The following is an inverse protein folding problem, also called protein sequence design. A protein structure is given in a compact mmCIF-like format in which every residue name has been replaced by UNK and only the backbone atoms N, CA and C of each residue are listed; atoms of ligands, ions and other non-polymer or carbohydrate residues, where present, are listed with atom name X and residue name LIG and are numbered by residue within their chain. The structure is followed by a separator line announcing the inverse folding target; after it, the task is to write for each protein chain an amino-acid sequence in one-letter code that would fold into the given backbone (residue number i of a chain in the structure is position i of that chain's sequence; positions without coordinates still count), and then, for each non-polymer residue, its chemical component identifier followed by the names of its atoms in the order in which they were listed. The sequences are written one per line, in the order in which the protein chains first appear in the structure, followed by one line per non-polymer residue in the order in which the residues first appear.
data_IF_459433776052
#
_entry.id   IF_459433776052
#
_cell.length_a   1.000
_cell.length_b   1.000
_cell.length_c   1.000
_cell.angle_alpha   90.00
_cell.angle_beta   90.00
_cell.angle_gamma   90.00
#
_symmetry.space_group_name_H-M   'P 1'
#
loop_
_entity.id
_entity.type
_entity.pdbx_description
1 polymer ?
#
# COMPACT_ATOMS: atom_id res chain seq x y z
N UNK A 1 -15.23 -17.48 -0.09
CA UNK A 1 -15.34 -17.01 0.52
C UNK A 1 -13.77 -16.98 1.53
N UNK A 2 -14.33 -15.36 1.47
CA UNK A 2 -13.39 -14.24 3.12
C UNK A 2 -14.22 -14.83 3.62
N UNK A 3 -13.48 -15.88 5.21
CA UNK A 3 -14.33 -15.88 6.63
C UNK A 3 -14.28 -14.42 7.01
N UNK A 4 -15.73 -13.94 7.34
CA UNK A 4 -16.03 -12.71 8.71
C UNK A 4 -16.60 -13.44 9.47
N UNK A 5 -15.52 -13.69 10.47
CA UNK A 5 -15.81 -13.88 12.01
C UNK A 5 -16.15 -12.86 12.75
N UNK A 6 -17.85 -12.67 12.97
CA UNK A 6 -18.56 -11.72 13.73
C UNK A 6 -18.15 -11.80 15.36
N UNK A 7 -17.32 -10.89 16.07
CA UNK A 7 -17.23 -11.61 17.82
C UNK A 7 -17.58 -10.53 18.47
N UNK A 8 -18.71 -11.04 19.07
CA UNK A 8 -19.74 -10.68 20.11
C UNK A 8 -18.86 -9.78 21.45
N UNK A 9 -19.73 -8.73 21.38
CA UNK A 9 -19.08 -8.03 22.41
C UNK A 9 -18.42 -8.15 24.18
N UNK A 10 -18.16 -9.65 24.38
CA UNK A 10 -18.22 -10.00 25.88
C UNK A 10 -16.98 -11.16 25.92
N UNK A 11 -15.61 -10.63 25.11
CA UNK A 11 -14.42 -11.32 25.57
C UNK A 11 -13.39 -10.32 24.83
N UNK A 12 -13.05 -9.58 24.93
CA UNK A 12 -12.29 -8.40 24.29
C UNK A 12 -10.66 -9.12 24.32
N UNK A 13 -10.55 -9.56 25.73
CA UNK A 13 -9.06 -9.82 26.13
C UNK A 13 -8.33 -10.70 25.52
N UNK A 14 -8.96 -11.93 24.97
CA UNK A 14 -8.49 -12.82 24.04
C UNK A 14 -8.39 -13.18 23.04
N UNK A 15 -8.98 -12.05 22.49
CA UNK A 15 -9.28 -12.45 21.18
C UNK A 15 -8.16 -11.59 20.18
N UNK A 16 -7.88 -10.00 20.86
CA UNK A 16 -6.67 -9.20 20.62
C UNK A 16 -5.50 -10.13 20.14
N UNK A 17 -5.09 -11.14 20.67
CA UNK A 17 -4.41 -11.95 20.81
C UNK A 17 -4.41 -12.86 19.62
N UNK A 18 -5.17 -13.08 18.63
CA UNK A 18 -5.73 -13.41 17.61
C UNK A 18 -5.38 -13.37 16.31
N UNK A 19 -5.57 -12.09 16.36
CA UNK A 19 -5.89 -11.05 15.03
C UNK A 19 -4.46 -10.76 14.47
N UNK A 20 -3.74 -10.68 15.76
CA UNK A 20 -2.33 -9.98 15.31
C UNK A 20 -1.85 -11.46 14.55
N UNK A 21 -2.62 -12.71 14.17
CA UNK A 21 -1.83 -13.88 13.39
C UNK A 21 -2.69 -14.10 12.40
N UNK A 22 -3.53 -13.28 11.82
CA UNK A 22 -3.87 -13.91 10.01
C UNK A 22 -3.72 -13.29 8.89
N UNK A 23 -2.93 -11.79 9.22
CA UNK A 23 -2.18 -10.87 8.02
C UNK A 23 -0.66 -11.83 8.05
N UNK A 24 0.17 -12.33 9.10
CA UNK A 24 0.87 -13.08 9.24
C UNK A 24 1.21 -14.41 8.41
N UNK A 25 0.30 -15.10 8.10
CA UNK A 25 0.22 -16.51 7.05
C UNK A 25 0.11 -16.40 5.57
N UNK A 26 0.06 -15.27 5.00
CA UNK A 26 -0.07 -15.33 3.59
C UNK A 26 0.95 -15.55 2.38
N UNK A 27 2.70 -15.18 3.14
CA UNK A 27 3.18 -16.11 2.34
C UNK A 27 3.79 -16.89 2.72
N UNK A 28 3.82 -17.95 1.79
CA UNK A 28 5.08 -19.21 2.02
C UNK A 28 6.65 -18.57 1.39
N UNK A 29 7.22 -18.46 2.26
CA UNK A 29 8.33 -17.86 1.89
C UNK A 29 9.16 -18.73 0.78
N UNK A 30 9.56 -18.87 -0.20
CA UNK A 30 9.95 -19.59 -0.74
C UNK A 30 11.64 -19.57 -0.83
N UNK A 31 12.34 -18.49 -0.16
CA UNK A 31 13.36 -18.32 0.15
C UNK A 31 13.34 -18.85 1.71
N UNK A 32 14.96 -18.96 1.89
CA UNK A 32 15.40 -19.70 3.27
C UNK A 32 15.78 -18.57 3.99
N UNK A 33 15.03 -18.40 5.58
CA UNK A 33 15.54 -17.14 6.17
C UNK A 33 17.12 -16.87 6.51
N UNK A 34 17.77 -15.64 6.03
CA UNK A 34 18.88 -15.14 6.15
C UNK A 34 20.15 -15.27 4.92
N UNK A 35 19.08 -16.11 3.86
CA UNK A 35 20.16 -16.52 2.57
C UNK A 35 20.13 -15.23 1.39
N UNK A 36 21.29 -15.12 0.96
CA UNK A 36 21.60 -14.41 -0.18
C UNK A 36 21.94 -15.30 -1.46
N UNK A 37 21.25 -14.98 -2.65
CA UNK A 37 21.02 -16.10 -3.65
C UNK A 37 22.50 -16.01 -4.05
N UNK A 38 23.11 -16.99 -5.02
CA UNK A 38 24.59 -16.16 -5.61
C UNK A 38 24.16 -15.48 -6.67
N UNK A 39 23.12 -15.26 -7.64
CA UNK A 39 22.70 -14.72 -8.69
C UNK A 39 22.61 -13.05 -7.79
N UNK A 40 22.47 -12.81 -6.97
CA UNK A 40 22.08 -11.49 -6.48
C UNK A 40 22.89 -10.42 -6.34
N UNK A 41 22.76 -9.15 -6.63
CA UNK A 41 24.08 -8.31 -6.82
C UNK A 41 23.60 -7.31 -5.61
N UNK A 42 24.55 -7.80 -4.53
CA UNK A 42 24.27 -6.92 -3.77
C UNK A 42 25.76 -5.92 -3.41
N UNK A 43 25.46 -4.80 -3.40
CA UNK A 43 26.87 -3.76 -3.62
C UNK A 43 27.73 -4.13 -1.65
N UNK A 44 29.00 -3.94 -1.72
CA UNK A 44 29.78 -4.44 -0.38
C UNK A 44 29.12 -3.32 0.16
N UNK A 45 29.36 -2.08 0.30
CA UNK A 45 28.32 -0.99 0.93
C UNK A 45 26.84 -1.08 1.68
N UNK A 46 26.59 -2.26 1.09
CA UNK A 46 24.86 -1.77 1.62
C UNK A 46 25.12 -2.69 2.79
N UNK A 47 24.10 -1.75 3.59
CA UNK A 47 23.29 -2.59 5.25
C UNK A 47 22.63 -3.30 5.05
N UNK A 48 22.85 -4.91 5.38
CA UNK A 48 21.97 -5.84 5.72
C UNK A 48 22.25 -6.14 6.71
N UNK A 49 20.45 -6.15 7.68
CA UNK A 49 19.95 -6.89 8.86
C UNK A 49 20.04 -8.03 9.03
N UNK A 50 20.00 -8.84 10.08
CA UNK A 50 19.90 -9.72 10.53
C UNK A 50 18.86 -11.22 10.04
N UNK A 51 18.91 -11.68 9.10
CA UNK A 51 18.33 -12.70 8.67
C UNK A 51 17.58 -12.40 7.29
N UNK A 52 17.87 -11.00 6.56
CA UNK A 52 17.44 -10.84 5.36
C UNK A 52 18.04 -11.82 4.32
N UNK A 53 16.69 -12.05 3.84
CA UNK A 53 16.31 -12.78 2.44
C UNK A 53 16.45 -12.51 1.05
N UNK A 54 17.81 -12.84 0.01
CA UNK A 54 17.42 -12.04 -1.27
C UNK A 54 17.40 -12.80 -2.46
N UNK A 55 16.56 -13.31 -3.20
CA UNK A 55 16.68 -13.88 -3.83
C UNK A 55 17.32 -13.86 -5.62
N UNK A 56 16.95 -14.82 -6.48
CA UNK A 56 17.54 -14.74 -7.62
C UNK A 56 17.78 -13.06 -8.33
N UNK A 57 18.81 -12.81 -8.64
CA UNK A 57 18.71 -11.25 -9.43
C UNK A 57 18.19 -9.86 -9.17
N UNK A 58 18.03 -10.11 -7.74
CA UNK A 58 17.83 -8.83 -6.60
C UNK A 58 19.16 -7.87 -7.25
N UNK A 59 18.83 -6.30 -7.50
CA UNK A 59 19.89 -5.56 -7.15
C UNK A 59 20.00 -4.94 -6.10
N UNK A 60 20.76 -4.32 -5.07
CA UNK A 60 20.38 -3.44 -3.55
C UNK A 60 22.08 -2.55 -3.96
N UNK A 61 21.87 -1.63 -4.38
CA UNK A 61 22.57 -0.12 -4.70
C UNK A 61 24.00 -0.14 -2.73
N UNK A 62 24.47 1.18 -3.41
CA UNK A 62 25.68 0.99 -2.25
C UNK A 62 24.95 2.07 -1.17
N UNK A 63 24.01 2.68 -0.85
CA UNK A 63 24.01 3.33 0.13
C UNK A 63 22.63 2.86 0.55
N UNK A 64 21.96 1.83 0.57
CA UNK A 64 20.93 0.74 0.70
C UNK A 64 21.45 0.43 2.48
N UNK A 65 20.12 0.88 3.25
CA UNK A 65 20.07 0.08 4.40
C UNK A 65 18.54 -0.84 4.48
N UNK A 66 19.03 -2.19 5.00
CA UNK A 66 17.82 -3.16 4.66
C UNK A 66 17.79 -3.69 6.57
N UNK A 67 16.41 -3.44 7.02
CA UNK A 67 16.30 -3.85 7.93
C UNK A 67 16.29 -5.55 8.57
N UNK A 68 16.36 -5.64 9.62
CA UNK A 68 16.27 -7.55 10.13
C UNK A 68 15.10 -7.47 9.48
N UNK A 69 15.12 -9.37 9.01
CA UNK A 69 14.30 -9.81 8.47
C UNK A 69 13.37 -9.62 7.38
N UNK A 70 13.98 -8.72 6.56
CA UNK A 70 13.44 -8.47 5.18
C UNK A 70 13.65 -9.49 4.07
N UNK A 71 12.28 -9.85 3.31
CA UNK A 71 12.51 -10.51 2.21
C UNK A 71 12.20 -9.95 1.26
N UNK A 72 13.25 -10.38 -0.17
CA UNK A 72 13.54 -10.13 -1.46
C UNK A 72 13.13 -10.72 -2.71
N UNK A 73 12.14 -11.13 -3.16
CA UNK A 73 11.77 -11.73 -3.76
C UNK A 73 12.59 -11.86 -5.32
N UNK A 74 11.91 -12.64 -5.82
CA UNK A 74 13.41 -12.83 -7.64
C UNK A 74 13.42 -11.81 -8.10
N UNK A 75 14.42 -10.91 -8.67
CA UNK A 75 14.44 -9.69 -9.65
C UNK A 75 13.47 -8.68 -8.79
N UNK A 76 13.45 -8.52 -7.47
CA UNK A 76 13.30 -7.43 -6.69
C UNK A 76 14.26 -5.89 -6.87
N UNK A 77 14.01 -5.23 -7.12
CA UNK A 77 15.73 -3.57 -6.75
C UNK A 77 15.58 -3.04 -5.59
N UNK A 78 16.55 -2.47 -5.29
CA UNK A 78 16.67 -1.22 -4.31
C UNK A 78 17.57 -0.39 -4.42
N UNK A 79 17.56 0.85 -4.66
CA UNK A 79 18.16 2.35 -5.49
C UNK A 79 18.09 3.13 -4.67
N UNK A 80 19.20 3.73 -4.79
CA UNK A 80 19.44 5.30 -4.08
C UNK A 80 19.92 5.36 -2.58
N UNK A 81 19.56 6.61 -1.86
CA UNK A 81 19.46 6.36 -0.45
C UNK A 81 18.29 6.31 -0.02
N UNK A 82 18.21 4.36 0.14
CA UNK A 82 16.93 3.92 0.64
C UNK A 82 17.29 3.30 1.76
N UNK A 83 16.10 3.09 2.72
CA UNK A 83 16.17 2.69 4.16
C UNK A 83 14.94 1.96 4.39
N UNK A 84 14.77 0.63 4.41
CA UNK A 84 13.59 -0.15 4.25
C UNK A 84 13.56 -0.62 5.80
N UNK A 85 12.49 -0.56 6.82
CA UNK A 85 12.63 -0.98 7.73
C UNK A 85 12.45 -2.79 7.96
N UNK A 86 12.21 -2.68 9.30
CA UNK A 86 12.07 -4.33 9.29
C UNK A 86 11.31 -5.14 8.64
N UNK A 87 11.33 -6.49 8.51
CA UNK A 87 10.28 -7.77 7.56
C UNK A 87 9.55 -6.88 6.83
N UNK A 88 10.77 -6.31 5.92
CA UNK A 88 9.42 -5.78 4.72
C UNK A 88 9.53 -6.59 3.83
N UNK A 89 8.59 -7.01 2.76
CA UNK A 89 8.21 -7.91 2.02
C UNK A 89 8.28 -6.98 0.71
N UNK A 90 9.60 -7.47 -0.67
CA UNK A 90 9.30 -6.95 -1.59
C UNK A 90 9.13 -7.85 -2.42
N UNK A 91 7.87 -7.96 -3.60
CA UNK A 91 7.42 -8.95 -4.29
C UNK A 91 8.71 -8.97 -5.74
N UNK A 92 8.43 -10.50 -6.45
CA UNK A 92 8.94 -10.46 -7.59
C UNK A 92 9.00 -8.99 -8.62
N UNK A 93 9.90 -8.22 -9.53
CA UNK A 93 10.27 -7.24 -9.76
C UNK A 93 9.52 -5.76 -9.45
N UNK A 94 9.52 -5.80 -7.79
CA UNK A 94 9.33 -4.25 -7.45
C UNK A 94 10.95 -3.98 -6.89
N UNK A 95 10.55 -2.38 -7.20
CA UNK A 95 11.47 -1.41 -7.44
C UNK A 95 10.80 -0.49 -6.06
N UNK A 96 12.22 -0.56 -5.50
CA UNK A 96 12.16 0.58 -3.90
C UNK A 96 13.64 1.86 -4.44
N UNK A 97 13.26 3.22 -4.45
CA UNK A 97 14.12 4.36 -4.78
C UNK A 97 14.58 3.88 -6.12
N UNK A 98 15.54 5.30 -6.06
CA UNK A 98 16.30 5.67 -7.44
C UNK A 98 17.58 6.50 -6.98
N UNK A 99 18.39 6.89 -7.96
CA UNK A 99 19.56 7.62 -7.58
C UNK A 99 20.02 8.87 -7.40
N UNK A 100 18.43 9.38 -7.57
CA UNK A 100 18.27 10.91 -7.31
C UNK A 100 18.81 11.18 -6.20
N UNK A 101 19.02 12.80 -5.85
CA UNK A 101 19.20 13.45 -4.90
C UNK A 101 18.47 13.44 -4.18
N UNK A 102 18.81 13.10 -1.87
CA UNK A 102 17.71 13.18 -1.07
C UNK A 102 17.34 11.55 -0.86
N UNK A 103 15.80 11.05 -0.41
CA UNK A 103 16.00 10.07 0.54
C UNK A 103 14.67 9.10 0.03
N UNK A 104 14.37 7.53 0.03
CA UNK A 104 13.35 7.14 0.27
C UNK A 104 13.19 6.56 1.50
N UNK A 105 12.73 6.78 2.76
CA UNK A 105 12.48 6.03 3.96
C UNK A 105 11.20 5.10 3.97
N UNK A 106 10.98 3.63 4.30
CA UNK A 106 9.78 3.14 3.74
C UNK A 106 10.27 2.43 5.86
N UNK A 107 9.49 2.53 6.11
CA UNK A 107 9.08 1.65 7.80
C UNK A 107 9.18 0.27 7.50
N UNK A 108 8.81 -0.22 8.90
CA UNK A 108 8.52 -1.80 9.15
C UNK A 108 7.45 -2.47 8.56
N UNK A 109 7.19 -3.81 8.42
CA UNK A 109 6.20 -4.61 7.74
C UNK A 109 5.38 -4.20 7.14
N UNK A 110 6.59 -3.54 5.60
CA UNK A 110 5.63 -3.04 4.31
C UNK A 110 5.67 -4.54 3.24
N UNK A 111 4.53 -4.43 2.52
CA UNK A 111 4.52 -5.24 1.16
C UNK A 111 4.47 -4.66 0.13
N UNK A 112 5.20 -4.72 -0.82
CA UNK A 112 5.42 -3.87 -1.81
C UNK A 112 5.34 -5.13 -2.86
N UNK A 113 4.22 -4.79 -3.46
CA UNK A 113 3.52 -6.01 -4.58
C UNK A 113 4.36 -6.12 -6.09
N UNK A 114 4.07 -7.27 -6.63
CA UNK A 114 4.65 -7.39 -7.73
C UNK A 114 4.53 -5.90 -8.45
N UNK A 115 5.97 -6.07 -9.63
CA UNK A 115 6.05 -4.88 -10.35
C UNK A 115 6.14 -3.15 -9.41
N UNK A 116 5.55 -3.25 -8.34
CA UNK A 116 5.10 -1.93 -7.70
C UNK A 116 6.80 -1.14 -7.98
N UNK A 117 6.64 0.46 -8.01
CA UNK A 117 7.29 1.67 -8.23
C UNK A 117 7.34 2.35 -7.36
N UNK A 118 8.11 2.45 -6.16
CA UNK A 118 7.86 3.33 -4.97
C UNK A 118 9.16 4.12 -4.70
N UNK A 119 9.08 5.31 -4.26
CA UNK A 119 10.16 6.41 -4.44
C UNK A 119 11.30 6.98 -6.17
N UNK A 120 10.39 6.79 -7.11
CA UNK A 120 10.81 7.25 -8.01
C UNK A 120 10.97 8.42 -8.26
N UNK A 121 10.82 9.55 -9.36
CA UNK A 121 11.00 10.89 -9.80
C UNK A 121 9.93 10.87 -10.12
N UNK A 122 9.12 12.46 -9.39
CA UNK A 122 8.28 12.95 -9.83
C UNK A 122 8.00 13.52 -11.49
N UNK A 123 6.80 13.65 -11.98
CA UNK A 123 6.35 13.97 -13.19
C UNK A 123 6.09 15.33 -13.16
N UNK A 124 5.98 16.43 -11.95
CA UNK A 124 6.10 17.99 -12.08
C UNK A 124 7.49 18.36 -12.66
N UNK A 125 6.97 19.27 -14.20
CA UNK A 125 7.78 19.55 -14.92
C UNK A 125 8.46 20.48 -14.19
N UNK A 126 8.08 21.39 -13.26
CA UNK A 126 8.99 22.09 -12.20
C UNK A 126 9.93 21.84 -11.49
N UNK A 127 10.26 20.52 -11.55
CA UNK A 127 11.38 19.75 -10.34
C UNK A 127 12.53 20.03 -11.33
N UNK A 128 13.33 20.84 -10.69
CA UNK A 128 14.84 20.85 -11.10
C UNK A 128 16.01 20.12 -10.86
N UNK A 129 16.37 19.64 -11.94
CA UNK A 129 17.35 18.25 -12.15
C UNK A 129 18.63 18.66 -11.22
N UNK A 130 18.54 17.64 -10.48
CA UNK A 130 19.79 17.38 -9.10
C UNK A 130 19.28 18.15 -7.59
N UNK A 131 17.94 18.49 -8.18
CA UNK A 131 17.14 19.12 -6.41
C UNK A 131 16.61 17.67 -5.61
N UNK A 132 17.16 17.50 -4.12
CA UNK A 132 17.28 16.51 -3.40
C UNK A 132 15.41 16.37 -3.23
N UNK A 133 14.92 15.06 -3.82
CA UNK A 133 13.01 14.28 -3.45
C UNK A 133 13.58 13.50 -2.19
N UNK A 134 11.92 13.54 -1.82
CA UNK A 134 11.79 12.81 -0.17
C UNK A 134 10.20 12.17 -0.44
N UNK A 135 10.90 11.18 -0.20
CA UNK A 135 9.18 9.94 0.12
C UNK A 135 9.43 9.58 1.77
N UNK A 136 8.48 9.10 2.16
CA UNK A 136 8.30 8.34 3.67
C UNK A 136 7.08 7.64 3.68
N UNK A 137 7.07 6.56 3.83
CA UNK A 137 6.35 5.52 4.04
C UNK A 137 6.02 4.85 5.19
N UNK A 138 5.08 4.77 6.74
CA UNK A 138 5.73 4.39 7.64
C UNK A 138 5.08 2.68 7.95
N UNK A 139 4.63 2.28 8.63
CA UNK A 139 4.47 0.36 9.18
C UNK A 139 3.40 0.14 8.21
N UNK A 140 3.10 -1.15 7.96
CA UNK A 140 2.64 -2.27 7.82
C UNK A 140 1.51 -2.04 6.66
N UNK A 141 1.93 -0.85 5.76
CA UNK A 141 1.39 -0.94 4.44
C UNK A 141 1.41 -1.73 3.88
N UNK A 142 -0.05 -2.19 2.88
CA UNK A 142 0.28 -3.51 1.73
C UNK A 142 -0.05 -2.52 0.25
N UNK A 143 0.87 -2.12 -0.09
CA UNK A 143 1.32 -1.62 -1.93
C UNK A 143 0.95 -3.00 -2.79
N UNK A 144 0.14 -2.47 -3.59
CA UNK A 144 -0.25 -3.70 -4.32
C UNK A 144 0.35 -3.43 -5.79
N UNK A 145 0.42 -4.52 -6.57
CA UNK A 145 0.79 -4.66 -7.68
C UNK A 145 0.53 -3.71 -8.45
N UNK A 146 1.83 -3.10 -9.50
CA UNK A 146 1.90 -2.01 -10.72
C UNK A 146 1.56 -0.93 -10.03
N UNK A 147 1.52 -0.69 -8.13
CA UNK A 147 1.56 0.81 -8.18
C UNK A 147 2.43 1.64 -7.86
N UNK A 148 2.63 2.77 -8.59
CA UNK A 148 3.40 4.08 -8.52
C UNK A 148 3.44 4.88 -7.36
N UNK A 149 4.40 4.98 -6.78
CA UNK A 149 4.85 6.42 -5.80
C UNK A 149 6.02 6.86 -6.27
N UNK A 150 5.26 8.23 -5.97
CA UNK A 150 6.74 9.22 -6.43
C UNK A 150 7.24 10.22 -5.39
N UNK A 151 8.27 10.34 -5.38
CA UNK A 151 9.16 11.40 -4.28
C UNK A 151 8.08 12.72 -4.42
N UNK A 152 8.82 13.99 -3.36
CA UNK A 152 8.71 15.32 -3.37
C UNK A 152 8.94 15.62 -5.10
N UNK A 153 8.18 17.01 -5.09
CA UNK A 153 8.71 17.73 -6.05
C UNK A 153 9.60 19.12 -5.75
N UNK A 154 10.22 19.16 -4.69
CA UNK A 154 10.81 20.05 -3.92
C UNK A 154 11.95 19.36 -2.54
N UNK A 155 13.04 20.20 -2.66
CA UNK A 155 14.00 19.71 -1.89
C UNK A 155 13.06 20.03 -0.02
N UNK A 156 12.10 21.27 -0.27
CA UNK A 156 11.87 21.71 0.92
C UNK A 156 10.15 20.80 1.55
N UNK A 157 9.75 20.27 0.37
CA UNK A 157 8.69 18.94 0.55
C UNK A 157 8.72 17.52 0.83
N UNK A 158 7.99 16.76 0.65
CA UNK A 158 8.03 15.15 1.01
C UNK A 158 6.71 14.56 1.16
N UNK A 159 7.26 13.36 0.19
CA UNK A 159 5.78 12.38 0.07
C UNK A 159 5.63 11.86 1.04
N UNK A 160 4.32 11.61 1.65
CA UNK A 160 3.67 10.96 3.18
C UNK A 160 2.73 10.11 3.13
N UNK A 161 2.99 8.85 3.32
CA UNK A 161 2.48 7.80 3.72
C UNK A 161 2.30 7.18 4.76
N UNK A 162 1.22 7.34 5.88
CA UNK A 162 0.85 7.01 6.75
C UNK A 162 1.12 5.09 7.13
N UNK A 163 0.52 4.97 8.45
CA UNK A 163 0.67 3.49 8.71
C UNK A 163 -0.43 2.47 8.04
N UNK A 164 -0.56 1.22 8.05
CA UNK A 164 -1.42 0.76 7.98
C UNK A 164 -2.99 1.01 7.07
N UNK A 165 -2.01 0.90 5.71
CA UNK A 165 -3.11 1.71 4.22
C UNK A 165 -2.63 0.52 3.56
N UNK A 166 -4.36 -0.08 3.05
CA UNK A 166 -4.02 -0.86 1.69
C UNK A 166 -4.32 -0.21 0.76
N UNK A 167 -3.09 0.13 -0.33
CA UNK A 167 -3.02 0.65 -1.34
C UNK A 167 -3.39 -0.74 -2.91
N UNK A 168 -4.21 -0.54 -3.38
CA UNK A 168 -4.70 -1.60 -4.17
C UNK A 168 -4.19 -1.42 -5.65
N UNK A 169 -4.14 -2.23 -6.74
CA UNK A 169 -3.22 -2.13 -7.36
C UNK A 169 -3.33 -1.01 -8.46
N UNK A 170 -2.17 -1.04 -8.99
CA UNK A 170 -2.35 0.08 -10.48
C UNK A 170 -2.40 1.69 -9.67
N UNK A 171 -2.65 1.49 -8.32
CA UNK A 171 -2.73 2.89 -7.48
C UNK A 171 -1.71 4.11 -8.09
N UNK A 172 -2.31 5.33 -7.96
CA UNK A 172 -0.66 6.36 -8.99
C UNK A 172 -0.70 7.28 -7.39
N UNK A 173 0.15 7.56 -6.85
CA UNK A 173 -0.07 8.92 -5.76
C UNK A 173 1.66 9.44 -6.61
N UNK A 174 1.04 10.81 -6.73
CA UNK A 174 1.88 11.79 -6.97
C UNK A 174 3.23 12.62 -6.44
N UNK A 175 3.55 13.48 -6.07
CA UNK A 175 4.69 13.76 -5.61
C UNK A 175 3.77 15.03 -4.45
N UNK A 176 4.10 14.08 -3.32
CA UNK A 176 3.73 15.74 -2.23
C UNK A 176 2.56 15.44 -1.58
N UNK A 177 1.77 14.62 -1.94
CA UNK A 177 0.66 13.77 -0.95
C UNK A 177 1.14 13.40 0.14
N UNK A 178 -0.16 14.01 0.64
CA UNK A 178 0.39 13.51 2.42
C UNK A 178 -1.11 12.08 2.95
N UNK A 179 -1.03 11.36 2.69
CA UNK A 179 -1.69 10.11 3.42
C UNK A 179 -1.45 9.59 4.87
N UNK A 180 -2.72 9.87 5.17
CA UNK A 180 -2.81 9.31 6.91
C UNK A 180 -2.52 8.05 7.35
N UNK A 181 -3.19 7.52 8.23
CA UNK A 181 -3.28 5.71 8.78
C UNK A 181 -4.80 4.89 7.95
N UNK A 182 -4.63 4.00 7.91
CA UNK A 182 -5.93 3.03 7.86
C UNK A 182 -7.14 3.49 6.83
N UNK A 183 -6.33 3.79 5.28
CA UNK A 183 -6.75 4.67 4.15
C UNK A 183 -6.33 2.83 3.06
N UNK A 184 -7.89 2.56 2.57
CA UNK A 184 -8.12 1.66 1.60
C UNK A 184 -8.06 2.39 0.20
N UNK A 185 -7.33 2.15 -0.59
CA UNK A 185 -7.48 2.91 -2.10
C UNK A 185 -7.61 1.78 -2.89
N UNK A 186 -8.77 1.80 -3.41
CA UNK A 186 -9.55 0.74 -4.91
C UNK A 186 -8.18 0.87 -5.85
N UNK A 187 -8.59 -0.28 -6.84
CA UNK A 187 -7.69 -0.30 -8.05
C UNK A 187 -7.67 1.13 -8.87
N UNK A 188 -6.62 1.45 -9.04
CA UNK A 188 -6.19 2.57 -10.78
C UNK A 188 -6.39 3.77 -9.58
N UNK A 189 -7.00 3.78 -8.21
CA UNK A 189 -6.96 5.59 -7.71
C UNK A 189 -5.68 6.19 -8.23
N UNK A 190 -6.29 7.56 -8.72
CA UNK A 190 -5.45 8.19 -9.09
C UNK A 190 -5.06 9.40 -7.95
N UNK A 191 -4.04 9.73 -7.29
CA UNK A 191 -3.92 11.07 -6.50
C UNK A 191 -3.10 11.96 -6.90
N UNK A 192 -3.24 13.42 -7.82
CA UNK A 192 -2.42 14.11 -8.02
C UNK A 192 -1.49 14.83 -7.29
N UNK A 193 -0.62 15.59 -7.21
CA UNK A 193 0.60 16.45 -6.83
C UNK A 193 -0.25 17.09 -5.41
N UNK A 194 0.11 17.02 -4.29
CA UNK A 194 -0.62 18.19 -3.12
C UNK A 194 -1.56 17.82 -2.30
N UNK A 195 -2.18 16.41 -2.43
CA UNK A 195 -3.51 15.72 -2.26
C UNK A 195 -3.56 15.22 -0.92
N UNK A 196 -4.27 16.26 -0.09
CA UNK A 196 -4.41 16.38 1.37
C UNK A 196 -6.23 16.11 1.69
N UNK A 197 -7.36 16.97 1.23
CA UNK A 197 -8.64 16.88 1.00
C UNK A 197 -9.25 15.96 0.43
N UNK A 198 -8.56 15.28 -0.99
CA UNK A 198 -9.46 14.12 -1.38
C UNK A 198 -9.17 12.77 -0.29
N UNK A 199 -8.32 12.68 0.27
CA UNK A 199 -7.68 11.94 1.73
C UNK A 199 -9.21 11.56 2.47
N UNK A 200 -9.30 12.64 3.02
CA UNK A 200 -10.71 12.54 4.44
C UNK A 200 -11.82 12.63 3.24
N UNK A 201 -12.20 12.97 2.37
CA UNK A 201 -13.37 12.52 1.48
C UNK A 201 -13.27 11.10 1.18
N UNK A 202 -12.67 10.41 1.14
CA UNK A 202 -12.28 8.98 0.89
C UNK A 202 -12.60 8.74 2.09
N UNK A 203 -12.36 8.67 3.31
CA UNK A 203 -12.40 8.24 4.83
C UNK A 203 -13.83 8.34 4.54
N UNK A 204 -14.00 9.46 4.70
CA UNK A 204 -15.71 9.43 5.11
C UNK A 204 -16.55 8.72 4.10
N UNK A 205 -16.12 8.49 2.73
CA UNK A 205 -17.26 7.88 2.06
C UNK A 205 -16.89 6.17 2.31
N UNK A 206 -15.53 5.69 2.68
CA UNK A 206 -15.24 4.44 2.79
C UNK A 206 -16.23 3.66 4.34
N UNK A 207 -16.24 4.70 5.50
CA UNK A 207 -17.25 5.05 6.64
C UNK A 207 -19.03 4.99 6.21
N UNK A 208 -18.99 5.87 4.94
CA UNK A 208 -20.65 5.70 4.96
C UNK A 208 -20.88 4.38 4.20
N UNK A 209 -20.07 3.89 3.24
CA UNK A 209 -20.59 2.59 2.57
C UNK A 209 -20.32 1.75 3.34
N UNK A 210 -19.39 1.23 4.48
CA UNK A 210 -18.71 0.22 4.71
C UNK A 210 -19.34 0.19 6.37
N UNK A 211 -19.27 1.35 7.28
CA UNK A 211 -19.23 1.45 8.39
C UNK A 211 -20.54 2.22 8.97
N UNK A 212 -21.84 1.89 8.25
CA UNK A 212 -22.43 3.07 8.33
C UNK A 212 -23.56 2.68 9.65
N UNK A 213 -23.42 4.13 10.49
CA UNK A 213 -24.21 4.50 11.79
C UNK A 213 -25.98 3.53 11.72
N UNK A 214 -26.69 3.45 11.01
CA UNK A 214 -27.92 3.15 10.38
C UNK A 214 -27.57 1.70 9.69
N UNK A 215 -28.40 0.63 10.23
CA UNK A 215 -28.11 -0.72 9.34
C UNK A 215 -29.30 -0.59 8.48
N UNK A 216 -30.05 0.39 8.53
CA UNK A 216 -31.25 -0.11 7.95
C UNK A 216 -31.60 0.31 5.91
N UNK A 217 -30.34 0.87 5.42
CA UNK A 217 -30.11 1.11 3.90
C UNK A 217 -28.90 -0.05 3.63
N UNK A 218 -29.39 -0.64 2.15
CA UNK A 218 -28.86 -2.12 1.67
C UNK A 218 -27.11 -1.31 0.85
N UNK A 219 -26.81 -1.98 1.16
CA UNK A 219 -25.09 -1.85 0.59
C UNK A 219 -25.16 -0.88 -1.20
N UNK A 220 -26.03 -1.54 -2.13
CA UNK A 220 -26.43 -0.52 -3.17
C UNK A 220 -26.66 0.43 -3.39
N UNK A 221 -27.62 1.00 -2.26
CA UNK A 221 -28.37 2.16 -1.48
C UNK A 221 -27.47 3.09 -1.01
N UNK A 222 -26.64 2.96 -0.22
CA UNK A 222 -25.34 3.53 0.02
C UNK A 222 -24.42 3.85 -0.92
N UNK A 223 -24.38 3.24 -1.83
CA UNK A 223 -23.59 3.38 -3.04
C UNK A 223 -24.27 4.27 -3.88
N UNK A 224 -25.67 4.34 -4.03
CA UNK A 224 -26.17 5.29 -5.21
C UNK A 224 -26.45 6.54 -4.31
N UNK A 225 -26.15 6.26 -3.16
CA UNK A 225 -26.43 7.60 -1.93
C UNK A 225 -24.94 9.00 -1.93
N UNK A 226 -24.20 8.03 -2.27
CA UNK A 226 -22.39 8.80 -2.50
C UNK A 226 -22.15 9.03 -3.79
N UNK A 227 -23.36 8.97 -4.69
CA UNK A 227 -23.10 9.33 -6.37
C UNK A 227 -24.33 10.48 -6.55
N UNK A 228 -25.19 10.45 -5.73
CA UNK A 228 -26.46 10.97 -6.23
C UNK A 228 -27.11 12.32 -5.22
N UNK A 229 -25.93 12.33 -3.73
CA UNK A 229 -25.83 13.35 -2.83
C UNK A 229 -25.55 13.41 -2.02
N UNK A 230 -24.10 13.07 -1.97
CA UNK A 230 -23.14 13.78 -0.77
C UNK A 230 -22.00 14.97 -2.18
N UNK A 231 -21.50 15.68 -0.72
CA UNK A 231 -20.40 16.69 -0.83
C UNK A 231 -19.19 15.82 -1.72
N UNK A 232 -19.15 14.62 -1.67
CA UNK A 232 -18.43 13.77 -2.13
C UNK A 232 -18.29 13.27 -3.23
N UNK A 233 -19.27 13.35 -3.67
CA UNK A 233 -20.00 12.90 -5.10
C UNK A 233 -19.06 13.63 -6.13
N UNK A 234 -18.51 14.60 -6.27
CA UNK A 234 -17.93 15.35 -7.29
C UNK A 234 -16.61 15.30 -6.66
N UNK A 235 -15.72 14.21 -6.12
CA UNK A 235 -14.29 14.35 -5.86
C UNK A 235 -14.24 13.15 -6.04
N UNK A 236 -13.32 13.14 -7.51
CA UNK A 236 -12.94 12.52 -8.53
C UNK A 236 -12.06 10.72 -7.92
N UNK A 237 -11.38 10.83 -6.59
CA UNK A 237 -10.97 9.84 -5.99
C UNK A 237 -12.18 9.27 -5.55
N UNK A 238 -13.02 9.77 -4.88
CA UNK A 238 -14.24 8.62 -4.45
C UNK A 238 -15.15 8.49 -5.31
N UNK A 239 -15.35 9.11 -6.32
CA UNK A 239 -16.02 8.45 -7.45
C UNK A 239 -15.46 7.23 -7.95
N UNK A 240 -13.96 7.42 -8.39
CA UNK A 240 -13.11 5.86 -8.63
C UNK A 240 -13.16 4.98 -7.99
N UNK A 241 -13.32 5.06 -6.22
CA UNK A 241 -13.54 4.27 -5.05
C UNK A 241 -15.15 3.97 -5.63
N UNK A 242 -15.80 4.40 -5.45
CA UNK A 242 -17.27 3.97 -5.89
C UNK A 242 -17.62 3.03 -6.87
N UNK A 243 -17.14 3.45 -8.35
CA UNK A 243 -16.99 2.82 -9.23
C UNK A 243 -16.25 1.54 -9.26
N UNK A 244 -15.24 1.59 -8.57
CA UNK A 244 -14.14 -0.09 -8.54
C UNK A 244 -14.74 -1.01 -8.03
N UNK A 245 -15.71 -0.06 -6.75
CA UNK A 245 -16.44 -1.14 -5.79
C UNK A 245 -17.57 -1.59 -6.87
N UNK A 246 -18.51 -0.98 -7.56
CA UNK A 246 -19.39 -1.33 -8.32
C UNK A 246 -18.83 -2.61 -9.49
N UNK A 247 -17.74 -2.42 -9.91
CA UNK A 247 -16.91 -2.90 -10.88
C UNK A 247 -16.56 -4.14 -10.29
N UNK A 248 -16.75 -4.58 -9.20
CA UNK A 248 -16.20 -5.54 -8.48
C UNK A 248 -17.50 -6.50 -7.87
N UNK A 249 -19.15 -6.00 -7.99
CA UNK A 249 -20.14 -6.81 -7.94
C UNK A 249 -20.82 -6.62 -9.65
N UNK A 250 -20.00 -6.39 -10.53
CA UNK A 250 -20.98 -6.03 -12.36
C UNK A 250 -20.97 -7.35 -13.20
N UNK A 251 -19.63 -8.61 -12.75
CA UNK A 251 -19.41 -9.31 -13.45
C UNK A 251 -20.18 -10.79 -13.09
N UNK A 252 -20.78 -11.71 -13.98
CA UNK A 252 -20.16 -13.11 -13.61
C UNK A 252 -18.75 -13.86 -13.32
N UNK A 253 -17.94 -12.97 -12.78
CA UNK A 253 -16.87 -13.34 -12.04
C UNK A 253 -17.06 -14.10 -10.96
N UNK A 254 -17.07 -15.66 -11.41
CA UNK A 254 -16.96 -16.69 -9.82
C UNK A 254 -15.76 -15.91 -9.03
N UNK A 255 -15.74 -15.12 -8.86
CA UNK A 255 -14.29 -13.91 -7.82
C UNK A 255 -15.44 -13.50 -6.43
N UNK A 256 -15.00 -13.78 -5.31
CA UNK A 256 -15.07 -13.40 -4.32
C UNK A 256 -16.08 -12.90 -3.30
N UNK A 257 -16.79 -11.75 -4.33
CA UNK A 257 -18.59 -11.23 -3.40
C UNK A 257 -19.40 -11.52 -3.90
N UNK A 258 -20.12 -12.95 -3.28
CA UNK A 258 -21.38 -12.92 -3.24
C UNK A 258 -22.28 -12.08 -1.89
N UNK A 259 -22.56 -11.69 -1.96
CA UNK A 259 -24.04 -11.38 -0.87
C UNK A 259 -24.84 -12.01 -0.23
N UNK A 260 -24.76 -13.16 0.08
CA UNK A 260 -25.64 -13.94 0.96
C UNK A 260 -26.92 -12.90 2.10
N UNK A 261 -27.64 -12.63 1.82
CA UNK A 261 -29.38 -12.24 2.56
C UNK A 261 -29.52 -13.43 3.64
N UNK A 262 -29.38 -12.90 4.48
CA UNK A 262 -29.52 -13.81 5.77
C UNK A 262 -31.00 -13.35 6.72
N UNK A 263 -31.81 -14.02 5.75
CA UNK A 263 -33.26 -14.09 5.99
C UNK A 263 -33.24 -14.82 7.48
N UNK A 264 -33.25 -13.87 8.70
CA UNK A 264 -33.36 -14.77 9.70
C UNK A 264 -34.59 -15.44 10.21
N UNK A 265 -34.82 -16.73 10.10
CA UNK A 265 -35.71 -17.45 10.98
C UNK A 265 -35.03 -18.00 12.15
#
# INVERSE_FOLDING_TARGET
MCALVKVGSKRLSSVLSSLNSLSLRRFCSTLAPGSIHPTAIVHPNAVLGQGVSIGPFCTVGSTVKVGNGCQLYPGSHIFGNSEIGERCVLMTGAVVGDDLPGRTLLGCNNIIGHHAVVGVKCQDLKYKSGDECFLEVGDNNDIREHTSIHRSSKSSDTTVIGNNNLIMGSCHIAHDCKIGNNIIFANNTLLAGHVVVEIRSLQTAYQKIFMPAEISKGFDERLADMEMRDELAHISVVCSMVQSIRDSFEGKRRGICKFRHWNGS
#
